data_IF_237922568969
#
_entry.id   IF_237922568969
#
_cell.length_a   1.000
_cell.length_b   1.000
_cell.length_c   1.000
_cell.angle_alpha   90.00
_cell.angle_beta   90.00
_cell.angle_gamma   90.00
#
_symmetry.space_group_name_H-M   'P 1'
#
loop_
_entity.id
_entity.type
_entity.pdbx_description
1 polymer ?
#
# COMPACT_ATOMS: atom_id res chain seq x y z
N UNK A 1 64.01 -0.37 41.34
CA UNK A 1 63.01 0.38 42.69
C UNK A 1 61.93 0.58 41.79
N UNK A 2 60.96 -0.26 41.88
CA UNK A 2 59.57 -0.15 41.65
C UNK A 2 59.05 0.37 40.41
N UNK A 3 58.59 -0.67 39.85
CA UNK A 3 57.28 -0.59 38.43
C UNK A 3 56.51 -0.66 38.90
N UNK A 4 55.26 0.39 38.83
CA UNK A 4 54.17 0.79 38.86
C UNK A 4 53.02 0.34 37.39
N UNK A 5 52.62 -1.50 37.62
CA UNK A 5 51.80 -1.10 36.57
C UNK A 5 50.82 -0.95 36.66
N UNK A 6 50.18 0.58 36.11
CA UNK A 6 48.52 0.78 36.01
C UNK A 6 47.42 0.12 34.95
N UNK A 7 46.93 -0.77 35.33
CA UNK A 7 45.85 -1.28 34.56
C UNK A 7 44.67 -0.98 34.97
N UNK A 8 44.41 -0.52 33.24
CA UNK A 8 43.04 0.17 32.44
C UNK A 8 42.04 -0.81 32.80
N UNK A 9 41.27 -0.65 33.53
CA UNK A 9 40.27 -1.11 34.31
C UNK A 9 39.04 -0.84 33.33
N UNK A 10 39.15 -1.19 31.91
CA UNK A 10 38.30 -1.01 30.70
C UNK A 10 36.68 -2.06 31.09
N UNK A 11 35.73 -1.28 31.77
CA UNK A 11 34.48 -1.29 32.29
C UNK A 11 33.90 -1.91 30.46
N UNK A 12 33.36 -2.65 30.09
CA UNK A 12 32.22 -2.91 28.99
C UNK A 12 31.26 -2.01 28.81
N UNK A 13 31.37 -1.66 27.63
CA UNK A 13 30.43 -0.40 27.92
C UNK A 13 28.93 -0.77 27.56
N UNK A 14 27.47 -0.45 28.36
CA UNK A 14 26.65 -1.18 27.86
C UNK A 14 26.23 -0.98 26.50
N UNK A 15 25.70 -2.11 26.15
CA UNK A 15 25.36 -2.61 24.81
C UNK A 15 24.23 -1.55 24.03
N UNK A 16 24.37 -0.43 23.16
CA UNK A 16 23.19 0.28 22.64
C UNK A 16 21.61 -0.45 23.16
N UNK A 17 20.65 0.64 23.42
CA UNK A 17 19.33 -0.18 23.33
C UNK A 17 19.00 -0.36 21.97
N UNK A 18 17.75 -1.69 22.32
CA UNK A 18 17.47 -2.18 20.79
C UNK A 18 16.98 -1.50 19.88
N UNK A 19 17.08 -1.18 18.68
CA UNK A 19 16.48 -0.02 18.05
C UNK A 19 15.08 0.01 18.07
N UNK A 20 14.27 0.97 17.96
CA UNK A 20 12.71 0.67 18.07
C UNK A 20 11.75 -0.08 16.93
N UNK A 21 11.01 -1.00 17.50
CA UNK A 21 9.96 -1.61 16.76
C UNK A 21 9.28 -0.34 16.36
N UNK A 22 9.35 -0.08 14.51
CA UNK A 22 9.22 1.01 13.69
C UNK A 22 7.38 0.66 13.34
N UNK A 23 7.10 -0.56 13.38
CA UNK A 23 6.25 -1.42 12.90
C UNK A 23 5.38 -2.17 14.34
N UNK A 24 5.69 -2.48 14.96
CA UNK A 24 5.21 -3.23 16.58
C UNK A 24 5.60 -4.42 15.93
N UNK A 25 5.67 -5.24 17.26
CA UNK A 25 5.43 -7.19 17.05
C UNK A 25 4.19 -7.46 16.70
N UNK A 26 3.93 -8.72 15.82
CA UNK A 26 3.31 -9.76 15.43
C UNK A 26 2.91 -9.81 16.69
N UNK A 27 1.62 -9.78 17.83
CA UNK A 27 0.59 -10.22 18.49
C UNK A 27 -0.08 -11.62 17.86
N UNK A 28 0.11 -12.46 18.73
CA UNK A 28 -0.54 -13.89 18.75
C UNK A 28 -1.93 -12.46 18.29
N UNK A 29 -2.74 -13.14 17.07
CA UNK A 29 -4.30 -12.35 16.70
C UNK A 29 -5.26 -13.52 17.60
N UNK A 30 -5.89 -12.57 18.65
CA UNK A 30 -6.94 -13.60 19.47
C UNK A 30 -8.11 -13.68 17.93
N UNK A 31 -8.60 -15.07 18.42
CA UNK A 31 -9.52 -15.81 17.43
C UNK A 31 -10.69 -14.50 17.72
N UNK A 32 -11.32 -13.46 16.87
CA UNK A 32 -12.44 -13.24 16.86
C UNK A 32 -13.59 -13.97 16.26
N UNK A 33 -14.50 -14.86 17.28
CA UNK A 33 -15.76 -15.44 16.68
C UNK A 33 -16.43 -14.46 16.18
N UNK A 34 -16.42 -14.10 14.56
CA UNK A 34 -17.57 -13.35 14.02
C UNK A 34 -18.04 -13.86 12.73
N UNK A 35 -18.69 -13.76 12.37
CA UNK A 35 -19.29 -13.96 10.87
C UNK A 35 -17.90 -12.93 9.99
N UNK A 36 -17.00 -13.36 9.98
CA UNK A 36 -16.33 -12.68 8.98
C UNK A 36 -15.66 -13.87 7.24
N UNK A 37 -16.91 -13.55 6.12
CA UNK A 37 -16.22 -14.54 4.99
C UNK A 37 -14.70 -14.26 4.85
N UNK A 38 -14.42 -15.94 5.19
CA UNK A 38 -13.01 -16.34 4.98
C UNK A 38 -12.91 -16.49 3.48
N UNK A 39 -12.45 -15.62 2.98
CA UNK A 39 -12.15 -15.17 1.02
C UNK A 39 -11.42 -13.93 0.91
N UNK A 40 -11.34 -13.96 -0.49
CA UNK A 40 -10.58 -12.75 -0.72
C UNK A 40 -11.84 -11.73 -0.39
N UNK A 41 -10.58 -10.81 -1.22
CA UNK A 41 -11.57 -9.52 -0.98
C UNK A 41 -12.39 -9.11 -2.00
N UNK A 42 -13.59 -8.72 -2.14
CA UNK A 42 -14.44 -8.74 -3.01
C UNK A 42 -15.10 -7.40 -3.32
N UNK A 43 -15.09 -6.70 -4.87
CA UNK A 43 -15.57 -5.55 -5.31
C UNK A 43 -17.02 -5.28 -4.47
N UNK A 44 -17.16 -3.84 -4.24
CA UNK A 44 -18.21 -3.38 -4.05
C UNK A 44 -19.12 -3.70 -5.54
N UNK A 45 -20.66 -3.88 -5.59
CA UNK A 45 -21.46 -3.90 -6.39
C UNK A 45 -21.79 -2.85 -7.23
N UNK A 46 -21.51 -1.79 -6.42
CA UNK A 46 -22.22 -0.40 -6.77
C UNK A 46 -20.88 0.16 -6.15
N UNK A 47 -20.90 1.46 -6.93
CA UNK A 47 -19.21 2.73 -6.36
C UNK A 47 -18.19 1.66 -5.92
N UNK A 48 -17.46 2.80 -5.41
CA UNK A 48 -15.91 2.07 -5.00
C UNK A 48 -16.00 2.41 -3.68
N UNK A 49 -14.74 1.64 -2.72
CA UNK A 49 -14.16 1.77 -1.94
C UNK A 49 -13.21 2.92 -1.68
N UNK A 50 -13.34 3.57 -0.30
CA UNK A 50 -12.05 4.41 -0.38
C UNK A 50 -11.07 4.02 0.76
N UNK A 51 -9.90 4.46 0.35
CA UNK A 51 -8.98 4.35 1.51
C UNK A 51 -8.09 5.63 1.27
N UNK A 52 -6.42 5.13 2.37
CA UNK A 52 -5.77 5.87 2.32
C UNK A 52 -4.71 5.25 2.73
N UNK A 53 -3.41 5.93 2.50
CA UNK A 53 -2.03 5.63 3.15
C UNK A 53 -1.82 7.18 3.84
N UNK A 54 -2.22 7.02 5.21
CA UNK A 54 -1.70 8.25 6.40
C UNK A 54 -0.22 8.37 6.70
N UNK A 55 0.38 9.19 6.56
CA UNK A 55 1.81 9.30 7.20
C UNK A 55 1.98 9.27 8.76
N UNK A 56 1.68 8.79 9.53
CA UNK A 56 2.01 9.35 10.76
C UNK A 56 3.18 10.16 11.26
N UNK A 57 3.17 11.00 12.33
CA UNK A 57 4.49 11.87 12.63
C UNK A 57 5.36 10.38 13.06
N UNK A 58 4.85 9.74 14.09
CA UNK A 58 5.59 8.66 14.26
C UNK A 58 5.12 6.89 13.83
N UNK A 59 5.99 5.91 13.22
CA UNK A 59 5.86 5.35 13.54
C UNK A 59 5.64 3.85 13.84
N UNK A 60 4.90 4.05 14.80
CA UNK A 60 4.56 3.29 16.12
C UNK A 60 3.09 2.74 16.37
N UNK A 61 2.39 2.01 16.93
CA UNK A 61 1.33 1.93 16.89
C UNK A 61 -0.04 3.04 17.27
N UNK A 62 0.71 3.89 18.07
CA UNK A 62 -0.63 4.52 18.67
C UNK A 62 -0.45 6.08 17.66
N UNK A 63 0.96 6.08 16.83
CA UNK A 63 0.82 7.49 15.94
C UNK A 63 0.27 6.81 14.87
N UNK A 64 0.45 5.70 14.50
CA UNK A 64 -0.96 5.61 13.24
C UNK A 64 -2.43 5.21 13.47
N UNK A 65 -2.76 5.31 14.85
CA UNK A 65 -4.40 5.08 15.42
C UNK A 65 -4.16 6.47 15.22
N UNK A 66 -3.87 7.53 15.58
CA UNK A 66 -3.58 8.48 15.53
C UNK A 66 -3.77 9.64 14.63
N UNK A 67 -2.73 9.15 13.60
CA UNK A 67 -3.10 9.45 11.99
C UNK A 67 -4.14 8.88 11.49
N UNK A 68 -4.41 7.79 11.60
CA UNK A 68 -5.85 7.70 10.79
C UNK A 68 -7.51 8.26 11.70
N UNK A 69 -7.08 8.44 12.88
CA UNK A 69 -8.27 8.96 13.93
C UNK A 69 -8.66 10.33 13.28
N UNK A 70 -7.22 11.11 13.10
CA UNK A 70 -7.79 12.77 12.67
C UNK A 70 -7.95 12.85 11.13
N UNK A 71 -7.58 11.92 10.04
CA UNK A 71 -7.94 12.23 9.14
C UNK A 71 -9.39 11.54 9.05
N UNK A 72 -9.47 10.71 9.49
CA UNK A 72 -11.48 10.53 9.29
C UNK A 72 -12.64 11.26 10.09
N UNK A 73 -11.98 12.10 11.70
CA UNK A 73 -12.28 12.70 11.95
C UNK A 73 -12.97 13.94 11.30
N UNK A 74 -11.93 14.35 10.58
CA UNK A 74 -11.71 15.70 9.46
C UNK A 74 -13.21 15.68 8.64
N UNK A 75 -12.54 13.69 8.22
CA UNK A 75 -13.32 13.54 6.87
C UNK A 75 -14.93 13.48 7.62
N UNK A 76 -15.74 12.94 8.75
CA UNK A 76 -16.41 13.04 9.11
C UNK A 76 -17.02 11.28 8.72
N UNK A 77 -16.11 10.57 8.71
CA UNK A 77 -16.75 9.09 8.25
C UNK A 77 -15.60 8.19 8.67
N UNK A 78 -15.22 7.13 8.21
CA UNK A 78 -14.17 6.01 8.89
C UNK A 78 -13.63 5.73 6.76
N UNK A 79 -12.41 5.66 6.91
CA UNK A 79 -12.08 4.87 5.46
C UNK A 79 -12.27 3.16 5.48
N UNK A 80 -12.42 2.66 4.00
CA UNK A 80 -12.77 1.50 4.10
C UNK A 80 -11.67 0.81 4.13
N UNK A 81 -10.69 1.14 3.88
CA UNK A 81 -9.24 0.52 3.11
C UNK A 81 -8.13 1.74 3.30
N UNK A 82 -7.42 0.68 4.62
CA UNK A 82 -5.85 1.34 4.75
C UNK A 82 -4.83 0.66 4.31
N UNK A 83 -4.17 1.46 3.03
CA UNK A 83 -2.56 0.70 2.78
C UNK A 83 -1.71 1.18 3.73
N UNK A 84 -1.14 0.24 3.70
CA UNK A 84 0.28 0.12 5.23
C UNK A 84 1.09 -0.71 3.98
N UNK A 85 2.19 0.01 4.77
CA UNK A 85 3.74 -0.70 4.10
C UNK A 85 4.10 -1.51 4.96
N UNK A 86 5.20 -2.46 4.39
CA UNK A 86 5.69 -3.71 4.66
C UNK A 86 7.00 -3.79 4.48
N UNK A 87 8.41 -3.66 4.60
CA UNK A 87 9.65 -4.14 4.26
C UNK A 87 9.39 -5.53 4.29
N UNK A 88 10.34 -6.41 3.32
CA UNK A 88 10.05 -7.75 2.96
C UNK A 88 9.55 -8.41 4.18
N UNK A 89 11.13 -8.45 5.30
CA UNK A 89 11.11 -8.95 7.24
C UNK A 89 9.61 -8.86 7.70
N UNK A 90 9.13 -7.63 7.53
CA UNK A 90 7.86 -7.32 8.33
C UNK A 90 6.62 -7.70 8.03
N UNK A 91 6.21 -8.65 8.94
CA UNK A 91 5.34 -9.73 9.40
C UNK A 91 3.64 -8.46 9.09
N UNK A 92 3.13 -8.70 8.69
CA UNK A 92 1.74 -8.52 9.36
C UNK A 92 1.15 -9.12 10.18
N UNK A 93 -0.50 -8.61 10.59
CA UNK A 93 -0.82 -8.75 12.03
C UNK A 93 -0.06 -7.85 12.74
N UNK A 94 0.66 -6.59 13.14
CA UNK A 94 0.66 -5.89 14.27
C UNK A 94 -0.08 -5.51 15.06
N UNK A 95 -0.09 -4.63 15.99
CA UNK A 95 -1.02 -4.12 17.11
C UNK A 95 -2.20 -3.25 16.33
N UNK A 96 -1.21 -2.31 15.35
CA UNK A 96 -2.76 -1.01 14.13
C UNK A 96 -2.85 -2.03 13.81
N UNK A 97 -2.75 -3.53 13.00
CA UNK A 97 -3.16 -3.97 12.05
C UNK A 97 -4.26 -4.48 12.37
N UNK A 98 -4.25 -4.97 13.71
CA UNK A 98 -5.28 -5.81 14.47
C UNK A 98 -6.58 -4.65 15.06
N UNK A 99 -6.39 -3.19 15.37
CA UNK A 99 -6.88 -2.43 15.66
C UNK A 99 -7.85 -1.85 14.44
N UNK A 100 -7.18 -1.52 13.36
CA UNK A 100 -8.17 -1.26 12.37
C UNK A 100 -9.20 -1.97 11.97
N UNK A 101 -8.45 -3.34 11.68
CA UNK A 101 -9.73 -4.63 11.58
C UNK A 101 -10.55 -4.70 12.49
N UNK A 102 -10.35 -5.01 13.56
CA UNK A 102 -11.74 -4.45 14.78
C UNK A 102 -12.60 -3.34 14.47
N UNK A 103 -11.93 -2.17 14.21
CA UNK A 103 -12.52 -1.09 14.00
C UNK A 103 -13.86 -1.24 12.27
N UNK A 104 -13.63 -2.09 11.57
CA UNK A 104 -14.41 -2.50 10.44
C UNK A 104 -13.40 -2.46 9.11
N UNK A 105 -12.36 -1.62 9.58
CA UNK A 105 -11.58 -1.40 8.08
C UNK A 105 -10.95 -2.52 7.42
N UNK A 106 -10.57 -2.53 6.42
CA UNK A 106 -10.14 -3.65 5.41
C UNK A 106 -8.26 -3.27 4.92
N UNK A 107 -7.35 -3.83 5.05
CA UNK A 107 -6.13 -3.92 4.84
C UNK A 107 -5.61 -4.13 3.44
N UNK A 108 -4.99 -2.84 2.90
CA UNK A 108 -4.18 -2.95 1.47
C UNK A 108 -2.91 -3.07 2.05
N UNK A 109 -2.14 -4.44 1.84
CA UNK A 109 -0.99 -4.58 2.15
C UNK A 109 0.30 -4.15 1.02
N UNK A 110 1.12 -3.50 0.93
CA UNK A 110 2.38 -2.91 0.31
C UNK A 110 3.49 -3.81 0.77
N UNK A 111 3.53 -4.90 0.71
CA UNK A 111 4.59 -5.28 0.96
C UNK A 111 6.02 -5.59 -0.31
N UNK A 112 7.19 -4.73 0.92
CA UNK A 112 8.31 -4.50 -0.55
C UNK A 112 9.18 -5.41 -0.87
N UNK A 113 8.65 -6.69 -1.39
CA UNK A 113 9.83 -8.27 -1.79
C UNK A 113 11.22 -7.58 -2.39
N UNK A 114 12.18 -8.23 -1.98
CA UNK A 114 13.43 -8.43 -1.86
C UNK A 114 13.56 -8.80 -3.53
N UNK A 115 14.99 -9.19 -4.13
CA UNK A 115 15.50 -9.21 -4.92
C UNK A 115 14.53 -10.77 -5.66
N UNK A 116 14.42 -10.09 -7.00
CA UNK A 116 13.57 -11.98 -8.07
C UNK A 116 14.23 -12.91 -7.90
N UNK A 117 15.67 -12.72 -7.72
CA UNK A 117 16.44 -14.37 -8.38
C UNK A 117 16.51 -14.67 -6.87
N UNK A 118 17.10 -13.89 -5.91
CA UNK A 118 17.15 -14.55 -4.75
C UNK A 118 15.68 -15.03 -4.09
N UNK A 119 14.60 -14.79 -4.64
CA UNK A 119 13.40 -15.45 -3.82
C UNK A 119 13.21 -16.80 -4.85
N UNK A 120 13.57 -16.22 -6.20
CA UNK A 120 13.73 -17.74 -7.31
C UNK A 120 14.32 -19.17 -6.88
N UNK A 121 15.75 -18.43 -5.92
CA UNK A 121 16.76 -19.48 -5.87
C UNK A 121 15.74 -20.23 -4.13
N UNK A 122 14.81 -19.40 -3.35
CA UNK A 122 14.33 -20.51 -2.48
C UNK A 122 14.84 -19.81 -1.35
N UNK A 123 16.32 -18.73 -0.81
CA UNK A 123 16.81 -18.17 -0.06
C UNK A 123 15.59 -17.52 0.95
N UNK A 124 14.51 -17.15 0.79
CA UNK A 124 13.39 -16.21 1.39
C UNK A 124 12.43 -17.26 1.52
N UNK A 125 12.14 -18.71 1.39
CA UNK A 125 10.60 -19.36 1.34
C UNK A 125 10.53 -19.38 3.14
N UNK A 126 11.21 -19.35 3.99
CA UNK A 126 10.81 -19.22 5.88
C UNK A 126 10.05 -17.96 5.84
N UNK A 127 10.83 -17.14 5.03
CA UNK A 127 10.19 -15.47 5.54
C UNK A 127 8.50 -15.74 4.79
N UNK A 128 8.62 -15.77 3.36
CA UNK A 128 7.66 -16.26 2.68
C UNK A 128 6.29 -16.94 3.01
N UNK A 129 6.81 -18.12 3.58
CA UNK A 129 5.50 -18.80 4.45
C UNK A 129 5.14 -18.18 5.95
N UNK A 130 6.25 -17.46 6.48
CA UNK A 130 5.74 -16.58 7.82
C UNK A 130 4.71 -15.41 7.58
N UNK A 131 4.97 -14.65 6.42
CA UNK A 131 4.06 -13.93 5.48
C UNK A 131 2.85 -14.55 5.38
N UNK A 132 3.13 -15.67 4.42
CA UNK A 132 1.85 -16.22 4.37
C UNK A 132 0.45 -16.57 5.80
N UNK A 133 1.42 -17.37 6.07
CA UNK A 133 0.92 -17.80 7.50
C UNK A 133 0.78 -16.74 8.78
N UNK A 134 0.61 -15.48 9.00
CA UNK A 134 0.55 -13.99 9.36
C UNK A 134 -0.88 -13.63 8.72
N UNK A 135 -0.90 -13.26 7.28
CA UNK A 135 -2.46 -13.16 6.39
C UNK A 135 -3.10 -14.37 6.89
N UNK A 136 -2.68 -15.25 6.83
CA UNK A 136 -3.86 -16.58 7.41
C UNK A 136 -4.54 -16.10 8.09
N UNK A 137 -3.72 -16.05 9.53
CA UNK A 137 -3.84 -15.92 10.71
C UNK A 137 -5.16 -14.62 11.13
N UNK A 138 -4.86 -13.36 9.83
CA UNK A 138 -6.13 -12.46 10.04
C UNK A 138 -7.41 -12.35 9.87
N UNK A 139 -7.64 -14.22 9.29
CA UNK A 139 -9.06 -14.53 8.81
C UNK A 139 -10.22 -13.26 8.51
N UNK A 140 -9.67 -12.43 7.85
CA UNK A 140 -10.32 -11.15 7.55
C UNK A 140 -9.74 -11.09 5.41
N UNK A 141 -10.11 -10.81 5.30
CA UNK A 141 -10.11 -10.41 3.15
C UNK A 141 -8.97 -9.29 3.47
N UNK A 142 -8.10 -9.49 2.77
CA UNK A 142 -6.45 -9.06 2.61
C UNK A 142 -6.63 -8.28 1.04
N UNK A 143 -6.17 -7.09 0.59
CA UNK A 143 -5.60 -6.77 -0.38
C UNK A 143 -3.94 -6.99 -0.74
N UNK A 144 -3.42 -7.53 -1.15
CA UNK A 144 -1.92 -8.08 -1.20
C UNK A 144 -1.03 -7.33 -2.46
N UNK A 145 -0.58 -6.32 -2.17
CA UNK A 145 0.61 -5.56 -3.34
C UNK A 145 2.22 -6.13 -3.52
N UNK A 146 2.15 -7.26 -3.72
CA UNK A 146 3.32 -7.75 -3.99
C UNK A 146 4.17 -6.99 -4.72
N UNK A 147 5.29 -5.89 -4.12
CA UNK A 147 6.36 -5.32 -4.91
C UNK A 147 5.65 -4.36 -5.57
N UNK A 148 5.26 -3.42 -5.37
CA UNK A 148 4.19 -2.38 -6.03
C UNK A 148 5.25 -1.66 -7.07
N UNK A 149 4.41 -1.16 -7.92
CA UNK A 149 5.57 0.05 -8.84
C UNK A 149 6.94 -0.60 -9.28
N UNK A 150 6.76 -1.88 -9.82
CA UNK A 150 8.04 -2.95 -10.00
C UNK A 150 8.78 -2.74 -11.40
N UNK A 151 7.67 -1.45 -12.26
CA UNK A 151 8.30 -1.03 -13.24
C UNK A 151 9.47 0.38 -13.16
N UNK A 152 9.64 0.54 -12.09
CA UNK A 152 10.65 2.13 -11.88
C UNK A 152 11.56 1.56 -12.01
N UNK A 153 12.42 2.28 -12.81
CA UNK A 153 13.70 2.56 -13.70
C UNK A 153 15.09 1.75 -12.05
N UNK A 154 14.71 2.55 -11.19
CA UNK A 154 15.65 2.71 -9.61
C UNK A 154 15.38 1.13 -9.39
N UNK A 155 14.30 0.12 -9.54
CA UNK A 155 14.11 -1.02 -8.95
C UNK A 155 14.66 -2.10 -9.72
N UNK A 156 15.02 -1.54 -11.19
CA UNK A 156 15.40 -2.70 -12.25
C UNK A 156 16.49 -3.60 -11.65
N UNK A 157 17.37 -3.24 -10.78
CA UNK A 157 18.57 -3.92 -10.05
C UNK A 157 18.06 -5.06 -9.19
N UNK A 158 16.60 -5.36 -8.73
CA UNK A 158 15.92 -6.20 -7.87
C UNK A 158 14.73 -6.84 -8.91
N UNK A 159 14.47 -6.05 -9.82
CA UNK A 159 13.61 -6.64 -10.37
C UNK A 159 13.97 -7.56 -11.44
N UNK A 160 15.12 -7.34 -11.97
CA UNK A 160 16.13 -7.96 -13.21
C UNK A 160 15.26 -7.12 -14.50
N UNK A 161 13.57 -8.09 -14.63
CA UNK A 161 13.32 -8.47 -16.02
C UNK A 161 11.64 -8.89 -15.58
N UNK A 162 10.78 -8.41 -16.25
CA UNK A 162 9.54 -8.60 -16.21
C UNK A 162 9.34 -10.11 -16.24
N UNK A 163 10.15 -10.75 -17.16
CA UNK A 163 9.80 -12.41 -16.77
C UNK A 163 10.56 -12.67 -15.57
N UNK A 164 11.48 -12.48 -14.68
CA UNK A 164 11.76 -12.44 -13.17
C UNK A 164 11.29 -11.85 -12.46
N UNK A 165 10.38 -10.67 -12.54
CA UNK A 165 9.39 -10.53 -11.61
C UNK A 165 8.04 -11.42 -11.79
N UNK A 166 7.54 -12.06 -12.89
CA UNK A 166 6.38 -12.55 -12.99
C UNK A 166 6.98 -14.22 -12.79
N UNK A 167 7.91 -14.48 -12.77
CA UNK A 167 8.50 -15.57 -11.88
C UNK A 167 8.12 -16.14 -10.59
N UNK A 168 8.66 -14.91 -10.01
CA UNK A 168 9.14 -14.92 -8.66
C UNK A 168 7.85 -14.36 -7.91
N UNK A 169 6.84 -14.00 -8.69
CA UNK A 169 5.25 -13.56 -8.13
C UNK A 169 4.61 -14.88 -8.09
N UNK A 170 4.67 -16.00 -9.09
CA UNK A 170 3.98 -17.42 -9.28
C UNK A 170 4.62 -18.34 -8.62
N UNK A 171 5.77 -17.79 -7.96
CA UNK A 171 7.13 -18.67 -6.57
C UNK A 171 5.98 -18.18 -5.54
N UNK A 172 5.98 -17.01 -5.07
CA UNK A 172 5.24 -17.04 -3.83
C UNK A 172 3.97 -16.84 -3.49
N UNK A 173 3.51 -16.87 -4.91
CA UNK A 173 1.43 -17.28 -4.82
C UNK A 173 1.21 -18.83 -4.87
N UNK A 174 2.53 -19.17 -5.12
CA UNK A 174 2.53 -20.94 -4.92
C UNK A 174 2.69 -21.16 -3.20
N UNK A 175 3.32 -20.68 -2.53
CA UNK A 175 3.82 -20.81 -1.07
C UNK A 175 2.83 -20.79 -0.75
N UNK A 176 2.01 -19.15 -0.82
CA UNK A 176 0.62 -18.73 -0.17
C UNK A 176 -0.24 -19.55 -0.47
N UNK A 177 -0.38 -20.76 -1.60
CA UNK A 177 -1.49 -21.81 -1.64
C UNK A 177 -0.86 -22.80 -0.70
N UNK A 178 0.13 -23.32 -0.79
CA UNK A 178 0.55 -24.24 0.11
C UNK A 178 0.61 -23.95 1.31
N UNK A 179 0.74 -23.19 1.87
CA UNK A 179 0.18 -21.99 3.42
C UNK A 179 -1.72 -22.49 3.57
N UNK A 180 -2.41 -22.65 2.25
CA UNK A 180 -4.03 -22.34 2.77
C UNK A 180 -4.36 -21.02 2.71
N UNK A 181 -3.94 -20.20 2.10
CA UNK A 181 -4.50 -18.44 2.28
C UNK A 181 -5.33 -17.94 1.44
N UNK A 182 -6.67 -18.68 1.85
CA UNK A 182 -7.81 -18.48 1.10
C UNK A 182 -8.48 -16.74 1.06
N UNK A 183 -7.92 -16.02 1.89
CA UNK A 183 -8.29 -14.55 2.59
C UNK A 183 -7.36 -13.27 1.67
N UNK A 184 -6.95 -13.78 1.31
CA UNK A 184 -5.70 -12.68 -0.19
C UNK A 184 -6.59 -12.40 -1.28
N UNK A 185 -6.27 -11.68 -1.89
CA UNK A 185 -6.59 -10.80 -2.88
C UNK A 185 -5.18 -10.39 -3.89
N UNK A 186 -4.85 -10.87 -4.51
CA UNK A 186 -3.60 -10.27 -5.51
C UNK A 186 -3.81 -9.54 -6.11
N UNK A 187 -3.38 -8.10 -5.70
CA UNK A 187 -2.78 -6.62 -6.75
C UNK A 187 -1.78 -6.51 -7.48
N UNK A 188 -1.98 -6.52 -8.19
CA UNK A 188 -0.97 -6.13 -9.30
C UNK A 188 -1.00 -4.50 -9.55
N UNK A 189 0.39 -3.97 -9.08
CA UNK A 189 0.32 -2.28 -9.03
C UNK A 189 1.27 -1.56 -9.42
N UNK A 190 1.78 -1.56 -10.83
CA UNK A 190 2.50 -0.60 -12.02
C UNK A 190 2.45 0.68 -11.53
N UNK A 191 2.75 1.79 -12.09
CA UNK A 191 3.10 2.92 -11.79
C UNK A 191 2.31 3.50 -13.36
N UNK A 192 1.48 4.54 -13.29
CA UNK A 192 0.79 5.66 -14.32
C UNK A 192 2.26 5.61 -15.69
N UNK A 193 3.18 6.11 -15.28
CA UNK A 193 4.49 6.58 -15.94
C UNK A 193 4.81 4.99 -16.40
N UNK A 194 5.13 4.43 -16.13
CA UNK A 194 4.91 2.42 -16.42
C UNK A 194 4.73 2.56 -17.92
N UNK A 195 2.96 2.56 -17.83
CA UNK A 195 2.73 2.22 -18.77
C UNK A 195 2.23 3.76 -19.61
N UNK A 196 2.86 5.27 -19.41
CA UNK A 196 3.21 6.14 -20.61
C UNK A 196 4.58 5.89 -21.07
N UNK A 197 4.96 4.59 -19.93
CA UNK A 197 6.20 4.54 -21.45
C UNK A 197 6.54 2.89 -21.97
N UNK A 198 5.47 2.50 -21.82
CA UNK A 198 4.86 1.35 -22.25
C UNK A 198 5.69 -0.23 -22.02
N UNK A 199 6.65 -0.08 -20.78
CA UNK A 199 7.46 -1.15 -20.21
C UNK A 199 6.04 -1.96 -18.70
N UNK A 200 5.18 -1.57 -18.01
CA UNK A 200 4.12 -1.89 -17.16
C UNK A 200 3.86 -3.30 -17.50
N UNK A 201 3.11 -3.53 -18.79
CA UNK A 201 2.21 -5.09 -19.41
C UNK A 201 3.43 -5.70 -19.22
N UNK A 202 4.40 -5.58 -19.52
CA UNK A 202 5.94 -6.53 -19.62
C UNK A 202 6.26 -7.58 -18.28
N UNK A 203 5.33 -6.79 -17.03
CA UNK A 203 5.25 -7.41 -15.70
C UNK A 203 4.06 -8.12 -15.44
N UNK A 204 2.96 -7.89 -16.17
CA UNK A 204 1.91 -8.56 -15.60
C UNK A 204 2.07 -9.72 -15.47
N UNK A 205 1.64 -10.84 -14.77
CA UNK A 205 1.97 -12.14 -14.31
C UNK A 205 0.74 -12.88 -15.23
N UNK A 206 -0.49 -12.60 -15.76
CA UNK A 206 -1.21 -12.93 -16.37
C UNK A 206 -3.17 -12.89 -15.34
N UNK A 207 -3.66 -13.30 -16.10
CA UNK A 207 -5.12 -13.05 -15.45
C UNK A 207 -5.61 -14.18 -14.49
N UNK A 208 -5.25 -15.32 -14.31
CA UNK A 208 -5.15 -16.21 -13.33
C UNK A 208 -4.39 -16.63 -12.05
N UNK A 209 -3.38 -15.24 -12.38
CA UNK A 209 -2.48 -14.69 -11.29
C UNK A 209 -2.73 -13.73 -10.68
N UNK A 210 -3.71 -13.01 -11.01
CA UNK A 210 -4.11 -11.75 -11.09
C UNK A 210 -5.91 -11.51 -9.90
N UNK A 211 -5.91 -10.93 -8.83
CA UNK A 211 -7.14 -10.37 -8.63
C UNK A 211 -7.84 -9.27 -8.62
N UNK A 212 -6.91 -8.31 -8.63
CA UNK A 212 -7.25 -7.06 -8.72
C UNK A 212 -5.83 -6.63 -9.80
N UNK A 213 -6.50 -5.76 -11.17
CA UNK A 213 -5.55 -4.69 -11.26
C UNK A 213 -5.08 -3.48 -10.85
N UNK A 214 -4.36 -2.37 -10.43
CA UNK A 214 -3.91 -1.71 -9.67
C UNK A 214 -3.09 -0.70 -10.78
N UNK A 215 -2.88 0.80 -10.06
CA UNK A 215 -2.44 1.86 -10.58
C UNK A 215 -1.81 2.77 -9.56
N UNK A 216 -0.87 3.22 -9.63
CA UNK A 216 -0.54 3.86 -8.91
C UNK A 216 -0.31 5.72 -9.65
N UNK A 217 -0.59 6.34 -9.37
CA UNK A 217 -0.78 7.74 -9.96
C UNK A 217 -0.99 8.90 -9.64
N UNK A 218 0.06 10.14 -10.04
CA UNK A 218 0.51 11.33 -9.19
C UNK A 218 0.51 12.56 -10.34
N UNK A 219 0.01 13.81 -9.91
CA UNK A 219 0.54 14.57 -10.69
C UNK A 219 1.70 15.42 -9.68
N UNK A 220 3.39 14.64 -9.84
CA UNK A 220 4.32 15.11 -8.92
C UNK A 220 4.99 15.94 -9.90
N UNK A 221 5.91 16.06 -10.25
CA UNK A 221 6.73 16.57 -11.05
C UNK A 221 6.61 17.35 -12.40
N UNK A 222 5.45 16.66 -13.10
CA UNK A 222 4.24 17.16 -14.05
C UNK A 222 3.14 17.36 -14.09
N UNK A 223 2.24 18.61 -14.00
CA UNK A 223 0.90 18.73 -13.99
C UNK A 223 -0.12 18.43 -15.38
N UNK A 224 -0.60 16.91 -15.03
CA UNK A 224 -1.92 16.39 -16.32
C UNK A 224 -2.93 16.01 -15.34
N UNK A 225 -3.92 16.29 -16.21
CA UNK A 225 -5.30 15.99 -15.77
C UNK A 225 -5.13 14.46 -15.68
N UNK A 226 -5.70 13.88 -14.22
CA UNK A 226 -5.30 12.46 -14.11
C UNK A 226 -6.21 11.39 -15.03
N UNK A 227 -7.21 11.90 -15.85
CA UNK A 227 -7.72 11.44 -16.86
C UNK A 227 -6.55 10.81 -18.17
N UNK A 228 -5.77 11.62 -18.19
CA UNK A 228 -4.72 11.53 -19.13
C UNK A 228 -3.53 10.40 -19.04
N UNK A 229 -3.12 10.88 -17.28
CA UNK A 229 -2.47 10.20 -16.92
C UNK A 229 -2.63 8.66 -16.71
N UNK A 230 -3.86 8.52 -16.37
CA UNK A 230 -4.60 6.89 -16.66
C UNK A 230 -5.02 6.40 -17.69
N UNK A 231 -4.90 6.94 -18.73
CA UNK A 231 -5.38 6.83 -19.83
C UNK A 231 -5.18 5.30 -20.24
N UNK A 232 -3.47 5.17 -20.88
CA UNK A 232 -2.83 4.07 -21.22
C UNK A 232 -3.05 2.96 -20.19
N UNK A 233 -3.06 2.83 -19.00
CA UNK A 233 -3.86 1.94 -18.07
C UNK A 233 -4.54 1.46 -18.16
N UNK A 234 -6.00 2.76 -18.01
CA UNK A 234 -6.98 2.19 -18.56
C UNK A 234 -7.94 1.51 -19.57
N UNK A 235 -7.08 1.89 -20.69
CA UNK A 235 -7.21 1.42 -22.31
C UNK A 235 -6.66 0.09 -22.16
N UNK A 236 -5.53 -0.58 -21.48
CA UNK A 236 -5.00 -1.79 -21.59
C UNK A 236 -6.33 -2.61 -20.39
N UNK A 237 -6.31 -2.40 -18.93
CA UNK A 237 -7.27 -2.44 -18.40
C UNK A 237 -8.87 -3.48 -18.80
N UNK A 238 -9.15 -2.46 -19.72
CA UNK A 238 -10.59 -2.52 -20.80
C UNK A 238 -10.95 -3.76 -21.30
N UNK A 239 -8.98 -4.36 -21.20
CA UNK A 239 -9.29 -5.64 -21.77
C UNK A 239 -9.62 -7.09 -20.91
N UNK A 240 -9.35 -6.70 -19.97
CA UNK A 240 -9.16 -7.84 -18.73
C UNK A 240 -10.36 -7.56 -17.11
N UNK A 241 -11.08 -8.64 -17.18
CA UNK A 241 -12.68 -8.22 -16.39
C UNK A 241 -12.21 -8.45 -14.73
N UNK A 242 -10.80 -7.60 -14.67
CA UNK A 242 -10.45 -7.60 -12.96
C UNK A 242 -11.49 -6.25 -12.03
N UNK A 243 -11.47 -6.06 -11.36
CA UNK A 243 -11.45 -4.57 -10.53
C UNK A 243 -10.32 -3.99 -10.92
N UNK A 244 -10.60 -2.76 -10.52
CA UNK A 244 -9.35 -1.76 -10.54
C UNK A 244 -9.05 -0.92 -8.70
N UNK A 245 -8.36 -1.02 -8.46
CA UNK A 245 -8.28 -0.34 -7.37
C UNK A 245 -6.89 1.08 -7.96
N UNK A 246 -7.05 2.05 -7.47
CA UNK A 246 -5.76 3.06 -7.70
C UNK A 246 -5.09 2.68 -6.32
N UNK A 247 -4.30 2.21 -6.41
CA UNK A 247 -3.59 1.82 -5.23
C UNK A 247 -2.61 3.11 -4.42
N UNK A 248 -2.46 4.38 -5.18
CA UNK A 248 -2.29 5.20 -4.36
C UNK A 248 -2.57 6.96 -5.58
N UNK A 249 -3.16 7.43 -4.99
CA UNK A 249 -3.08 8.89 -5.95
C UNK A 249 -2.73 9.96 -4.91
N UNK A 250 -2.13 11.07 -5.90
CA UNK A 250 -1.79 12.57 -5.51
C UNK A 250 -1.40 13.70 -6.04
N UNK A 251 -1.65 14.50 -5.72
CA UNK A 251 -1.43 15.89 -6.56
C UNK A 251 -0.54 17.09 -5.33
N UNK A 252 0.75 17.11 -5.68
CA UNK A 252 1.80 17.19 -5.29
C UNK A 252 1.45 18.85 -4.76
N UNK A 253 1.80 19.62 -3.76
CA UNK A 253 2.06 20.96 -3.21
C UNK A 253 2.25 21.78 -3.97
N UNK A 254 3.40 21.59 -4.98
CA UNK A 254 4.10 22.23 -5.91
C UNK A 254 3.10 23.23 -6.61
N UNK A 255 2.34 22.50 -7.11
CA UNK A 255 0.96 22.99 -7.67
C UNK A 255 -0.02 24.16 -7.29
N UNK A 256 0.21 24.04 -6.06
CA UNK A 256 -0.89 25.25 -5.37
C UNK A 256 -1.95 24.75 -5.29
N UNK A 257 -2.97 25.22 -3.95
CA UNK A 257 -4.23 24.95 -3.72
C UNK A 257 -5.53 25.01 -4.61
N UNK A 258 -5.44 25.81 -5.67
CA UNK A 258 -6.17 25.78 -6.74
C UNK A 258 -6.17 24.59 -7.62
N UNK A 259 -5.36 24.38 -7.83
CA UNK A 259 -4.82 23.52 -9.06
C UNK A 259 -4.92 21.98 -8.46
N UNK A 260 -4.51 21.83 -6.63
CA UNK A 260 -4.89 20.47 -6.63
C UNK A 260 -5.98 20.24 -6.26
N UNK A 261 -6.72 21.47 -5.74
CA UNK A 261 -8.42 21.07 -5.46
C UNK A 261 -8.99 20.81 -7.10
N UNK A 262 -8.56 21.56 -8.19
CA UNK A 262 -9.11 20.81 -9.50
C UNK A 262 -8.77 19.24 -9.81
N UNK A 263 -7.84 19.17 -9.65
CA UNK A 263 -7.30 17.90 -10.00
C UNK A 263 -7.89 16.99 -9.00
N UNK A 264 -8.30 16.63 -7.82
CA UNK A 264 -8.95 16.18 -7.21
C UNK A 264 -10.83 16.27 -7.45
N UNK A 265 -10.93 17.12 -7.69
CA UNK A 265 -12.36 16.98 -8.36
C UNK A 265 -12.30 16.30 -9.62
N UNK A 266 -11.43 16.23 -10.81
CA UNK A 266 -10.78 15.70 -12.08
C UNK A 266 -10.75 14.15 -11.64
N UNK A 267 -9.88 13.82 -10.40
CA UNK A 267 -10.35 12.58 -10.01
C UNK A 267 -11.47 11.64 -9.87
N UNK A 268 -11.96 12.68 -8.96
CA UNK A 268 -13.60 12.38 -8.33
C UNK A 268 -14.17 11.84 -10.14
N UNK A 269 -14.40 12.64 -11.03
CA UNK A 269 -15.09 12.75 -12.37
C UNK A 269 -14.92 11.31 -12.85
N UNK A 270 -13.61 10.93 -13.17
CA UNK A 270 -12.68 10.14 -13.35
C UNK A 270 -12.80 8.88 -13.27
N UNK A 271 -13.07 8.28 -11.86
CA UNK A 271 -12.72 7.29 -11.31
C UNK A 271 -14.46 6.83 -10.96
N UNK A 272 -15.38 7.95 -11.14
CA UNK A 272 -16.70 7.92 -11.18
C UNK A 272 -17.16 7.01 -12.82
N UNK A 273 -16.33 7.64 -13.70
CA UNK A 273 -16.56 7.43 -15.23
C UNK A 273 -15.90 5.95 -15.60
N UNK A 274 -15.08 5.35 -14.66
CA UNK A 274 -15.00 3.85 -15.01
C UNK A 274 -15.46 3.33 -14.10
N UNK A 275 -16.58 2.51 -14.53
CA UNK A 275 -17.40 1.11 -13.43
C UNK A 275 -16.63 0.23 -12.73
N UNK A 276 -15.19 0.15 -13.55
CA UNK A 276 -14.63 -0.85 -13.18
C UNK A 276 -13.36 -0.67 -12.10
N UNK A 277 -13.38 0.88 -11.67
CA UNK A 277 -12.89 1.05 -10.51
C UNK A 277 -13.38 0.56 -9.45
N UNK A 278 -13.07 0.26 -8.57
CA UNK A 278 -13.63 -0.09 -7.10
C UNK A 278 -13.37 -0.18 -6.05
N UNK A 279 -12.25 0.36 -5.88
CA UNK A 279 -11.37 0.92 -4.68
C UNK A 279 -10.31 2.00 -5.17
N UNK A 280 -10.54 3.02 -4.76
CA UNK A 280 -9.27 4.12 -4.67
C UNK A 280 -8.74 4.34 -3.12
N UNK A 281 -7.21 4.90 -2.76
CA UNK A 281 -6.32 4.94 -1.78
C UNK A 281 -5.47 6.31 -2.03
N UNK A 282 -6.09 7.24 -1.64
CA UNK A 282 -4.79 8.40 -1.20
C UNK A 282 -3.90 8.49 -0.76
N UNK A 283 -2.68 9.13 -0.92
CA UNK A 283 -1.68 9.07 -0.59
C UNK A 283 -1.41 10.30 0.30
N UNK A 284 -1.78 10.61 1.86
CA UNK A 284 -1.70 11.66 2.62
C UNK A 284 -0.67 11.54 3.26
N UNK A 285 0.58 11.60 2.84
CA UNK A 285 1.83 11.70 3.06
C UNK A 285 3.06 12.71 2.47
N UNK A 286 3.77 13.68 2.93
CA UNK A 286 4.90 13.94 2.71
C UNK A 286 6.42 13.39 3.65
N UNK A 287 7.00 12.30 2.11
CA UNK A 287 8.14 11.72 2.38
C UNK A 287 9.23 13.09 2.47
N UNK A 288 9.86 12.55 3.43
CA UNK A 288 11.14 13.37 4.39
C UNK A 288 12.54 13.12 3.04
N UNK A 289 13.01 14.37 3.40
CA UNK A 289 14.12 14.83 2.14
C UNK A 289 13.42 15.09 0.76
N UNK A 290 11.88 15.09 0.50
CA UNK A 290 11.91 14.79 -0.51
C UNK A 290 11.14 16.58 -1.15
N UNK A 291 11.26 16.83 -1.96
CA UNK A 291 10.88 18.54 -2.55
C UNK A 291 9.26 18.89 -2.39
N UNK A 292 8.45 20.11 -2.81
CA UNK A 292 7.30 19.94 -3.33
C UNK A 292 6.50 19.51 -4.00
N UNK A 293 7.37 19.02 -5.03
CA UNK A 293 6.52 18.02 -6.08
C UNK A 293 6.08 16.75 -5.83
N UNK A 294 6.74 15.97 -4.42
CA UNK A 294 6.72 14.91 -4.07
C UNK A 294 6.01 14.89 -2.56
N UNK A 295 5.46 16.04 -2.17
CA UNK A 295 4.64 16.38 -1.01
C UNK A 295 3.37 16.29 -1.32
N UNK A 296 2.47 15.49 -0.71
CA UNK A 296 0.92 15.13 -0.97
C UNK A 296 0.01 15.52 -0.17
N UNK A 297 0.72 15.24 0.99
CA UNK A 297 -0.64 15.93 2.37
C UNK A 297 -1.41 17.16 1.95
N UNK A 298 -2.96 17.23 2.74
CA UNK A 298 -4.14 17.91 2.41
C UNK A 298 -3.95 18.71 3.63
N UNK A 299 -3.35 17.93 4.92
CA UNK A 299 -3.20 19.34 6.14
C UNK A 299 -2.91 20.60 5.61
N UNK A 300 -3.42 21.77 5.85
CA UNK A 300 -2.97 23.23 5.65
C UNK A 300 -3.21 23.04 4.46
N UNK A 301 -3.68 22.63 3.60
CA UNK A 301 -4.75 22.91 2.36
C UNK A 301 -5.92 23.10 2.17
N UNK A 302 -7.02 24.11 2.53
CA UNK A 302 -8.21 24.20 2.40
C UNK A 302 -8.82 23.30 1.69
N UNK A 303 -8.61 24.24 0.54
CA UNK A 303 -9.14 24.06 -0.77
C UNK A 303 -8.68 22.48 -1.55
N UNK A 304 -8.02 21.39 -1.66
CA UNK A 304 -7.67 20.40 -1.45
C UNK A 304 -8.23 19.65 -0.75
N UNK A 305 -7.99 19.74 0.87
CA UNK A 305 -8.96 19.13 1.41
C UNK A 305 -10.21 19.32 1.22
N UNK A 306 -10.90 19.89 0.89
CA UNK A 306 -12.61 20.34 0.75
C UNK A 306 -12.66 19.47 -0.73
N UNK A 307 -11.51 19.53 -1.56
CA UNK A 307 -12.48 18.62 -2.87
C UNK A 307 -12.14 17.19 -2.76
N UNK A 308 -11.26 16.76 -1.68
CA UNK A 308 -11.20 15.61 -1.47
C UNK A 308 -12.18 15.32 -0.13
N UNK A 309 -12.35 15.90 0.78
CA UNK A 309 -13.86 15.63 1.39
C UNK A 309 -15.08 15.39 0.96
N UNK A 310 -15.47 16.20 -0.66
CA UNK A 310 -16.29 16.32 -1.25
C UNK A 310 -16.43 14.73 -2.18
N UNK A 311 -15.07 14.52 -2.65
CA UNK A 311 -15.20 12.78 -3.18
C UNK A 311 -15.67 11.94 -2.20
N UNK A 312 -14.85 12.12 -0.86
CA UNK A 312 -15.01 11.03 0.44
C UNK A 312 -16.70 10.57 0.65
N UNK A 313 -17.03 12.21 0.71
CA UNK A 313 -18.72 11.61 0.98
C UNK A 313 -19.26 11.96 -0.42
N UNK A 314 -19.22 11.97 -1.88
CA UNK A 314 -20.06 11.15 -2.72
C UNK A 314 -20.69 10.11 -2.29
N UNK A 315 -22.27 9.61 -2.53
CA UNK A 315 -22.56 8.50 -2.37
C UNK A 315 -21.86 7.31 -3.07
N UNK A 316 -21.63 7.72 -4.21
CA UNK A 316 -20.36 6.69 -5.24
C UNK A 316 -19.36 5.94 -4.31
N UNK A 317 -18.94 6.84 -3.18
CA UNK A 317 -17.57 6.32 -2.91
C UNK A 317 -17.86 6.39 -1.03
N UNK A 318 -19.69 5.74 -0.65
CA UNK A 318 -20.13 5.50 -0.08
C UNK A 318 -20.49 4.21 0.36
N UNK A 319 -20.38 3.25 -0.28
CA UNK A 319 -20.83 2.18 -0.26
C UNK A 319 -21.07 1.75 1.14
N UNK A 320 -22.65 1.03 1.47
CA UNK A 320 -23.26 0.13 2.13
C UNK A 320 -23.21 -0.86 1.67
N UNK A 321 -22.68 -2.30 1.96
CA UNK A 321 -22.51 -3.46 2.27
C UNK A 321 -24.02 -3.57 2.43
#
# INVERSE_FOLDING_TARGET
MLSGCGGDDERPQPAPPPAPDLFGRPRAIAVQDGPFAAGPFTPPARGAYVGAWIKPDELTHVGRLAAVGSLESSLGRRLDILNTYRRFEQLVGTESDQEFLAQGQSLMISWATGDNRSILDGEHDRLIRAQARAIRRIKRPVLLRMRWEMDRPNLRATMWSGADYIAAWKYVRDIFRREHVENVSWVWCPTAEGFMRGDAPDFYPGDDQVDWTCVDVYAGASFQPIGELMEPFLRWAAQRPKPIVIGEFGVAKAWGSANRAAWLRDAERTFKANRQIKAVAYFESDPEGNGPNQQFQLSGDEAAFKAFHSLVKDPYFNVTD
#
